data_IF_161597751905
#
_entry.id   IF_161597751905
#
_cell.length_a   1.000
_cell.length_b   1.000
_cell.length_c   1.000
_cell.angle_alpha   90.00
_cell.angle_beta   90.00
_cell.angle_gamma   90.00
#
_symmetry.space_group_name_H-M   'P 1'
#
loop_
_entity.id
_entity.type
_entity.pdbx_description
1 polymer ?
#
# COMPACT_ATOMS: atom_id res chain seq x y z
N UNK A 1 14.21 -19.67 1.19
CA UNK A 1 12.83 -19.72 1.03
C UNK A 1 12.41 -18.21 1.69
N UNK A 2 12.20 -17.35 0.65
CA UNK A 2 11.62 -16.01 1.21
C UNK A 2 10.05 -15.78 0.94
N UNK A 3 10.01 -16.02 2.29
CA UNK A 3 7.93 -15.74 2.39
C UNK A 3 8.04 -14.29 1.81
N UNK A 4 7.09 -14.01 1.22
CA UNK A 4 6.46 -12.71 0.59
C UNK A 4 6.20 -11.77 1.51
N UNK A 5 6.80 -10.98 1.02
CA UNK A 5 6.54 -9.61 1.67
C UNK A 5 5.22 -9.51 2.14
N UNK A 6 3.57 -9.99 3.01
CA UNK A 6 2.61 -9.48 2.80
C UNK A 6 2.29 -8.64 3.30
N UNK A 7 1.23 -7.60 2.62
CA UNK A 7 0.58 -5.97 3.04
C UNK A 7 0.74 -6.45 4.96
N UNK A 8 0.95 -5.43 5.10
CA UNK A 8 0.79 -4.98 6.42
C UNK A 8 -0.92 -4.83 6.70
N UNK A 9 -1.35 -5.57 7.48
CA UNK A 9 -2.52 -5.72 7.76
C UNK A 9 -2.79 -4.86 9.17
N UNK A 10 -4.20 -4.99 9.97
CA UNK A 10 -4.46 -4.10 10.84
C UNK A 10 -4.66 -5.78 11.88
N UNK A 11 -4.11 -5.22 12.89
CA UNK A 11 -4.03 -6.71 13.89
C UNK A 11 -4.55 -5.93 14.94
N UNK A 12 -5.97 -6.29 15.47
CA UNK A 12 -6.86 -6.24 16.76
C UNK A 12 -6.81 -7.88 17.65
N UNK A 13 -6.76 -7.54 18.56
CA UNK A 13 -6.50 -8.43 20.29
C UNK A 13 -6.55 -8.00 21.02
N UNK A 14 -7.45 -8.86 22.21
CA UNK A 14 -7.35 -8.04 23.32
C UNK A 14 -5.63 -8.34 23.77
N UNK A 15 -5.22 -8.68 23.80
CA UNK A 15 -3.45 -8.84 24.25
C UNK A 15 -2.71 -7.50 24.17
N UNK A 16 -3.38 -6.98 22.95
CA UNK A 16 -2.68 -5.35 22.55
C UNK A 16 -3.11 -4.90 20.84
N UNK A 17 -3.82 -3.53 21.26
CA UNK A 17 -5.21 -3.12 20.09
C UNK A 17 -3.98 -1.51 20.26
N UNK A 18 -4.24 -0.80 18.55
CA UNK A 18 -3.96 0.83 18.49
C UNK A 18 -5.59 1.21 17.82
N UNK A 19 -5.77 2.33 18.83
CA UNK A 19 -6.99 3.30 18.41
C UNK A 19 -6.11 4.56 18.15
N UNK A 20 -7.01 4.76 16.91
CA UNK A 20 -6.95 6.52 17.03
C UNK A 20 -8.04 7.22 17.37
N UNK A 21 -7.32 8.49 18.02
CA UNK A 21 -8.25 9.78 18.61
C UNK A 21 -9.30 9.77 17.40
N UNK A 22 -9.00 10.47 16.39
CA UNK A 22 -9.93 10.70 15.12
C UNK A 22 -10.78 9.59 14.49
N UNK A 23 -11.20 8.61 15.35
CA UNK A 23 -11.73 7.76 14.72
C UNK A 23 -11.54 6.42 13.51
N UNK A 24 -12.36 6.14 12.51
CA UNK A 24 -11.85 6.12 11.40
C UNK A 24 -11.02 6.61 10.62
N UNK A 25 -9.96 7.68 10.43
CA UNK A 25 -9.56 8.55 9.99
C UNK A 25 -8.19 7.76 9.78
N UNK A 26 -7.57 7.31 9.14
CA UNK A 26 -6.67 6.67 9.54
C UNK A 26 -5.57 7.28 7.88
N UNK A 27 -5.55 8.54 7.05
CA UNK A 27 -5.15 9.45 6.44
C UNK A 27 -4.83 10.88 6.47
N UNK A 28 -3.40 10.83 6.91
CA UNK A 28 -2.45 11.95 7.17
C UNK A 28 -1.75 12.10 6.23
N UNK A 29 -1.30 13.93 6.60
CA UNK A 29 -0.49 14.48 5.38
C UNK A 29 1.05 14.47 6.07
N UNK A 30 2.28 14.48 5.13
CA UNK A 30 3.48 14.87 5.68
C UNK A 30 3.33 16.20 6.39
N UNK A 31 3.99 15.96 7.69
CA UNK A 31 4.35 16.71 9.22
C UNK A 31 2.96 16.86 9.89
N UNK A 32 1.77 16.37 9.57
CA UNK A 32 0.50 15.89 10.76
C UNK A 32 1.37 14.87 11.68
N UNK A 33 0.24 14.98 12.80
CA UNK A 33 0.69 14.35 14.08
C UNK A 33 -0.38 13.09 14.07
N UNK A 34 0.21 11.88 14.52
CA UNK A 34 -1.01 10.57 15.01
C UNK A 34 -1.11 10.91 16.14
N UNK A 35 -2.32 10.94 16.93
CA UNK A 35 -2.59 11.26 18.03
C UNK A 35 -3.55 9.44 18.03
N UNK A 36 -3.70 8.75 19.34
CA UNK A 36 -4.35 7.53 19.61
C UNK A 36 -3.60 6.83 21.01
N UNK A 37 -4.06 5.94 21.28
CA UNK A 37 -3.80 5.30 22.33
C UNK A 37 -3.33 3.78 22.02
N UNK A 38 -2.61 3.42 22.38
CA UNK A 38 -2.39 2.04 22.45
C UNK A 38 -3.11 1.28 23.64
N UNK A 39 -3.86 0.16 23.73
CA UNK A 39 -4.71 -0.70 24.74
C UNK A 39 -4.53 -2.11 24.83
N UNK A 40 -4.55 -2.43 25.79
CA UNK A 40 -4.66 -3.97 26.18
C UNK A 40 -5.98 -4.36 27.17
N UNK A 41 -6.43 -5.21 27.02
CA UNK A 41 -7.87 -5.79 27.71
C UNK A 41 -7.36 -6.79 28.44
N UNK A 42 -6.53 -7.78 27.84
CA UNK A 42 -6.68 -9.06 28.35
C UNK A 42 -5.54 -9.25 29.79
N UNK A 43 -5.92 -9.58 30.79
CA UNK A 43 -5.42 -9.97 31.84
C UNK A 43 -4.14 -10.06 32.08
N UNK A 44 -3.22 -9.85 32.99
CA UNK A 44 -1.20 -9.80 32.90
C UNK A 44 -0.98 -9.34 34.50
N UNK A 45 -0.23 -10.18 34.61
CA UNK A 45 0.63 -9.96 36.09
C UNK A 45 1.97 -9.86 35.72
N UNK A 46 2.51 -8.50 35.50
CA UNK A 46 4.01 -8.75 35.01
C UNK A 46 4.87 -7.33 35.98
N UNK A 47 5.77 -8.19 36.50
CA UNK A 47 6.47 -7.02 37.88
C UNK A 47 7.05 -6.35 36.76
N UNK A 48 7.35 -6.30 35.59
CA UNK A 48 8.01 -5.19 34.29
C UNK A 48 7.92 -5.60 33.21
N UNK A 49 7.23 -4.81 32.31
CA UNK A 49 6.67 -4.81 30.94
C UNK A 49 6.98 -3.09 30.50
N UNK A 50 7.84 -3.04 29.02
CA UNK A 50 7.74 -2.05 28.22
C UNK A 50 7.16 -1.83 27.14
N UNK A 51 6.07 -0.67 26.62
CA UNK A 51 5.58 -0.43 25.85
C UNK A 51 6.04 0.32 24.63
N UNK A 52 6.62 -0.18 23.31
CA UNK A 52 7.29 0.72 22.55
C UNK A 52 5.96 0.84 21.73
N UNK A 53 6.02 2.02 20.65
CA UNK A 53 5.35 2.32 19.50
C UNK A 53 6.53 3.50 18.47
N UNK A 54 6.18 2.36 17.50
CA UNK A 54 7.14 2.49 16.37
C UNK A 54 6.24 3.13 15.01
N UNK A 55 6.66 4.04 14.19
CA UNK A 55 6.09 4.48 12.41
C UNK A 55 6.94 4.17 11.93
N UNK A 56 6.73 3.12 10.80
CA UNK A 56 7.24 2.52 10.37
C UNK A 56 6.85 3.06 8.55
N UNK A 57 7.62 2.72 7.71
CA UNK A 57 7.51 3.27 6.03
C UNK A 57 8.42 2.14 5.34
N UNK A 58 7.58 1.49 4.12
CA UNK A 58 8.40 0.52 3.23
C UNK A 58 7.83 0.85 1.97
N UNK A 59 8.45 0.84 0.92
CA UNK A 59 8.22 0.48 -0.72
C UNK A 59 8.53 -0.67 -0.85
N UNK A 60 7.36 -1.34 -1.19
CA UNK A 60 7.76 -3.35 -1.64
C UNK A 60 7.14 -3.33 -3.16
N UNK A 61 8.16 -3.32 -4.33
CA UNK A 61 7.74 -4.12 -5.42
C UNK A 61 8.21 -5.51 -5.31
N UNK A 62 7.29 -6.25 -6.45
CA UNK A 62 7.78 -7.38 -6.40
C UNK A 62 7.36 -7.82 -7.97
N UNK A 63 7.65 -8.49 -8.61
CA UNK A 63 8.24 -8.90 -10.22
C UNK A 63 7.81 -10.63 -10.10
N UNK A 64 7.08 -11.13 -10.94
CA UNK A 64 6.64 -12.66 -11.27
C UNK A 64 7.44 -13.10 -12.82
N UNK A 65 8.36 -13.12 -12.82
CA UNK A 65 8.77 -13.91 -14.15
C UNK A 65 9.08 -15.29 -14.87
N UNK A 66 7.70 -15.71 -15.70
CA UNK A 66 8.18 -16.95 -16.21
C UNK A 66 8.77 -16.86 -17.43
N UNK A 67 10.18 -17.72 -17.22
CA UNK A 67 10.68 -18.08 -18.65
C UNK A 67 10.72 -20.07 -18.45
N UNK A 68 10.40 -20.10 -19.37
CA UNK A 68 10.98 -21.82 -20.01
C UNK A 68 10.14 -23.21 -19.29
N UNK A 69 9.00 -22.39 -18.57
CA UNK A 69 8.50 -23.52 -17.59
C UNK A 69 9.10 -23.50 -15.88
N UNK A 70 9.86 -22.14 -15.97
CA UNK A 70 10.18 -22.26 -14.48
C UNK A 70 9.84 -20.76 -13.50
N UNK A 71 8.98 -20.46 -13.07
CA UNK A 71 8.89 -19.31 -12.31
C UNK A 71 9.28 -18.99 -11.33
N UNK A 72 9.92 -17.63 -11.59
CA UNK A 72 10.94 -16.56 -10.38
C UNK A 72 10.35 -15.93 -10.15
N UNK A 73 10.27 -15.52 -8.71
CA UNK A 73 9.92 -13.78 -7.70
C UNK A 73 10.87 -13.06 -7.70
N UNK A 74 11.31 -11.81 -7.83
CA UNK A 74 11.99 -11.11 -7.92
C UNK A 74 11.18 -9.78 -6.31
N UNK A 75 11.82 -9.87 -5.60
CA UNK A 75 11.63 -8.77 -4.44
C UNK A 75 12.32 -7.73 -4.35
N UNK A 76 11.67 -6.29 -4.05
CA UNK A 76 12.97 -5.54 -3.79
C UNK A 76 11.87 -4.45 -2.59
N UNK A 77 12.60 -4.56 -1.55
CA UNK A 77 12.09 -3.78 -0.59
C UNK A 77 13.07 -2.45 0.19
N UNK A 78 12.53 -1.24 0.12
CA UNK A 78 13.28 -0.10 0.76
C UNK A 78 12.56 0.53 1.86
N UNK A 79 13.24 0.64 3.38
CA UNK A 79 12.49 1.26 4.34
C UNK A 79 12.94 2.91 4.11
N UNK A 80 11.89 3.40 4.18
CA UNK A 80 11.20 5.07 4.10
C UNK A 80 11.46 5.67 5.14
N UNK A 81 11.54 5.58 6.18
CA UNK A 81 11.81 5.94 7.54
C UNK A 81 12.90 4.97 8.53
N UNK A 82 13.58 5.56 9.01
CA UNK A 82 14.63 4.91 9.93
C UNK A 82 13.92 4.67 11.31
N UNK A 83 13.36 3.20 11.46
CA UNK A 83 12.74 2.91 12.69
C UNK A 83 13.28 3.11 13.98
N UNK A 84 14.37 3.27 14.28
CA UNK A 84 14.77 3.68 15.66
C UNK A 84 14.25 5.56 15.63
N UNK A 85 14.16 6.35 14.77
CA UNK A 85 14.04 8.20 14.80
C UNK A 85 12.29 7.99 15.34
N UNK A 86 11.65 7.01 15.09
CA UNK A 86 10.53 6.91 15.11
C UNK A 86 9.64 6.36 16.03
N UNK A 87 10.50 5.55 17.15
CA UNK A 87 10.34 5.07 18.20
C UNK A 87 10.21 5.63 19.18
N UNK A 88 8.99 5.39 19.92
CA UNK A 88 8.45 5.78 21.49
C UNK A 88 8.40 4.91 22.19
N UNK A 89 8.61 4.89 23.78
CA UNK A 89 8.48 4.22 24.64
C UNK A 89 7.50 4.99 25.59
N UNK A 90 6.06 4.07 25.40
CA UNK A 90 4.68 4.59 25.84
C UNK A 90 4.79 4.46 27.64
N UNK A 91 5.17 3.37 27.86
CA UNK A 91 5.19 2.51 28.89
C UNK A 91 6.75 1.87 29.64
N UNK A 92 6.97 1.56 31.19
CA UNK A 92 7.93 0.99 31.42
C UNK A 92 7.99 0.65 32.64
N UNK A 93 7.53 -0.32 33.43
CA UNK A 93 6.95 -0.47 34.74
C UNK A 93 5.84 -1.91 35.06
N UNK A 94 5.79 -2.16 36.35
CA UNK A 94 4.31 -3.42 36.75
C UNK A 94 3.57 -2.81 36.02
N UNK A 95 3.27 -4.44 35.29
CA UNK A 95 2.06 -4.37 34.75
C UNK A 95 0.71 -5.11 34.94
N UNK A 96 -0.06 -4.99 35.49
CA UNK A 96 -1.39 -4.98 35.92
C UNK A 96 -2.95 -4.87 35.49
N UNK A 97 -3.63 -6.12 34.45
CA UNK A 97 -4.49 -5.58 33.78
C UNK A 97 -5.44 -7.21 34.87
N UNK A 98 -6.77 -6.65 35.61
CA UNK A 98 -7.33 -7.68 36.44
C UNK A 98 -8.29 -8.30 35.43
N UNK A 99 -8.75 -9.68 35.81
CA UNK A 99 -9.70 -10.56 35.56
C UNK A 99 -10.68 -10.85 35.95
N UNK A 100 -11.71 -10.27 34.52
CA UNK A 100 -13.22 -10.29 35.31
C UNK A 100 -13.89 -9.05 34.83
N UNK A 101 -15.25 -8.79 35.44
CA UNK A 101 -16.20 -7.98 35.00
C UNK A 101 -15.55 -6.37 35.43
N UNK A 102 -14.84 -6.40 36.57
CA UNK A 102 -13.95 -5.27 36.95
C UNK A 102 -12.84 -4.61 36.35
N UNK A 103 -12.51 -5.80 35.23
CA UNK A 103 -11.09 -5.58 34.46
C UNK A 103 -10.98 -3.79 34.12
N UNK A 104 -10.78 -2.99 34.56
CA UNK A 104 -10.39 -2.07 33.55
C UNK A 104 -8.89 -2.04 32.58
N UNK A 105 -9.30 -1.92 31.88
CA UNK A 105 -8.56 -1.81 29.92
C UNK A 105 -7.10 -0.53 30.67
N UNK A 106 -6.14 -1.26 30.22
CA UNK A 106 -5.20 -0.07 30.64
C UNK A 106 -4.93 0.35 28.85
N UNK A 107 -4.99 2.06 29.12
CA UNK A 107 -4.52 2.13 27.98
C UNK A 107 -3.16 3.31 28.09
N UNK A 108 -2.63 3.86 27.10
CA UNK A 108 -1.14 4.18 26.61
C UNK A 108 -1.72 5.31 25.65
N UNK A 109 -1.80 6.64 25.73
CA UNK A 109 -1.89 7.86 25.13
C UNK A 109 -0.27 7.84 24.16
N UNK A 110 -0.70 8.00 23.05
CA UNK A 110 0.69 8.73 22.10
C UNK A 110 0.35 9.69 21.20
N UNK A 111 1.20 10.21 20.71
CA UNK A 111 1.36 11.40 19.75
C UNK A 111 2.61 10.88 18.56
N UNK A 112 2.51 10.75 17.21
CA UNK A 112 3.88 10.55 16.47
C UNK A 112 3.57 11.46 15.57
N UNK A 113 4.84 12.22 15.28
CA UNK A 113 4.82 13.15 14.36
C UNK A 113 5.16 12.25 12.78
N UNK A 114 4.48 12.68 11.83
CA UNK A 114 4.63 11.99 10.43
C UNK A 114 6.06 13.01 9.71
N UNK A 115 6.88 12.37 9.06
CA UNK A 115 7.99 12.87 8.59
C UNK A 115 7.87 13.81 7.47
N UNK A 116 8.35 14.95 7.34
CA UNK A 116 8.11 15.26 5.75
C UNK A 116 8.94 14.80 4.92
N UNK A 117 9.80 13.35 5.27
CA UNK A 117 11.03 13.60 4.00
C UNK A 117 10.81 12.47 4.35
N UNK A 118 12.09 11.64 3.40
CA UNK A 118 12.47 9.93 3.53
C UNK A 118 13.69 9.91 4.15
N UNK A 119 13.78 9.10 4.90
CA UNK A 119 15.08 8.98 5.97
C UNK A 119 15.40 7.69 6.00
N UNK A 120 16.68 7.82 4.82
CA UNK A 120 17.01 6.56 3.98
C UNK A 120 18.02 6.44 5.13
N UNK A 121 18.31 5.15 5.82
CA UNK A 121 19.54 4.23 6.38
C UNK A 121 20.91 4.32 5.57
N UNK A 122 20.48 4.35 4.63
CA UNK A 122 21.83 4.77 3.49
C UNK A 122 21.75 5.04 2.55
N UNK A 123 22.09 6.51 2.28
CA UNK A 123 21.69 7.47 1.10
C UNK A 123 22.16 6.72 -0.09
N UNK A 124 23.20 5.85 0.05
CA UNK A 124 23.72 4.89 -0.93
C UNK A 124 22.84 3.87 -1.49
N UNK A 125 21.84 3.29 -0.73
CA UNK A 125 20.95 2.47 -1.29
C UNK A 125 20.13 2.95 -2.44
N UNK A 126 20.26 4.36 -3.11
CA UNK A 126 20.18 4.39 -4.35
C UNK A 126 21.37 5.68 -4.96
N UNK A 127 22.96 5.27 -4.31
CA UNK A 127 23.76 6.20 -4.93
C UNK A 127 24.89 5.63 -4.48
N UNK A 128 25.38 4.43 -4.10
CA UNK A 128 26.51 4.06 -4.27
C UNK A 128 26.31 2.82 -5.18
N UNK A 129 26.39 3.11 -6.71
CA UNK A 129 27.06 1.47 -7.40
C UNK A 129 25.78 1.33 -8.08
N UNK A 130 25.55 1.99 -9.36
CA UNK A 130 24.72 2.24 -10.55
C UNK A 130 24.50 0.66 -11.35
N UNK A 131 23.93 -0.36 -10.14
CA UNK A 131 23.27 -1.59 -10.59
C UNK A 131 21.98 -1.78 -10.50
N UNK A 132 20.93 -1.27 -9.81
CA UNK A 132 19.45 -1.62 -8.98
C UNK A 132 18.75 -0.32 -9.07
N UNK A 133 19.48 0.87 -9.02
CA UNK A 133 18.34 1.75 -9.92
C UNK A 133 18.52 2.62 -11.35
N UNK A 134 17.48 3.20 -11.53
CA UNK A 134 17.23 3.39 -13.12
C UNK A 134 17.11 4.84 -12.69
N UNK A 135 16.62 5.77 -11.63
CA UNK A 135 16.38 7.14 -11.50
C UNK A 135 17.23 7.68 -11.58
N UNK A 136 17.55 8.72 -12.71
CA UNK A 136 18.35 9.86 -12.24
C UNK A 136 18.23 10.34 -11.24
N UNK A 137 19.85 10.76 -10.42
CA UNK A 137 19.77 11.34 -9.15
C UNK A 137 19.47 13.04 -9.68
N UNK A 138 18.68 13.62 -9.36
CA UNK A 138 18.64 14.94 -9.99
C UNK A 138 19.83 15.90 -9.17
N UNK A 139 20.49 16.87 -9.78
CA UNK A 139 21.41 17.89 -9.03
C UNK A 139 21.51 18.17 -8.13
N UNK A 140 20.05 18.94 -8.20
CA UNK A 140 19.29 19.21 -6.81
C UNK A 140 19.40 18.40 -5.54
N UNK A 141 19.54 17.23 -5.91
CA UNK A 141 19.27 16.33 -4.83
C UNK A 141 20.44 15.85 -3.64
N UNK A 142 21.64 17.01 -3.55
CA UNK A 142 22.99 16.78 -3.08
C UNK A 142 22.41 17.22 -1.73
N UNK A 143 21.65 17.55 -1.77
CA UNK A 143 21.04 18.27 0.11
C UNK A 143 19.86 17.17 0.67
N UNK A 144 20.03 15.97 0.06
CA UNK A 144 19.47 14.30 0.70
C UNK A 144 18.03 13.89 1.38
N UNK A 145 16.63 14.94 0.58
CA UNK A 145 15.87 15.14 1.26
C UNK A 145 14.60 15.07 0.02
N UNK A 146 14.44 14.05 -0.44
CA UNK A 146 13.26 13.54 -1.02
C UNK A 146 12.22 13.44 -0.07
N UNK A 147 11.06 14.15 -0.48
CA UNK A 147 9.35 14.28 0.09
C UNK A 147 8.83 12.88 0.24
N UNK A 148 8.25 12.96 1.11
CA UNK A 148 7.77 11.78 1.57
C UNK A 148 6.42 11.43 0.57
N UNK A 149 6.48 9.84 0.48
CA UNK A 149 6.07 9.82 -0.77
C UNK A 149 4.53 9.54 -0.25
N UNK A 150 3.49 9.30 -1.42
CA UNK A 150 2.29 9.24 -1.06
C UNK A 150 1.87 7.65 -0.47
N UNK A 151 0.70 7.27 0.29
CA UNK A 151 0.38 5.74 0.42
C UNK A 151 0.34 5.29 -1.37
N UNK A 152 0.38 4.22 -1.61
CA UNK A 152 0.16 4.09 -2.51
C UNK A 152 0.57 2.15 -3.49
N UNK A 153 -0.73 1.21 -3.74
CA UNK A 153 -0.91 0.23 -3.92
C UNK A 153 -1.02 0.24 -5.61
N UNK A 154 -0.60 -1.26 -6.48
CA UNK A 154 -0.87 -1.35 -7.72
C UNK A 154 -0.43 -2.81 -7.90
N UNK A 155 -1.14 -3.69 -8.15
CA UNK A 155 -1.19 -5.01 -8.35
C UNK A 155 -1.45 -5.16 -9.62
N UNK A 156 -0.76 -5.50 -10.98
CA UNK A 156 -0.82 -5.74 -12.59
C UNK A 156 0.01 -7.17 -12.82
N UNK A 157 -0.93 -8.22 -13.19
CA UNK A 157 -0.78 -9.07 -13.70
C UNK A 157 0.35 -10.14 -13.08
N UNK A 158 1.53 -9.61 -13.38
CA UNK A 158 3.07 -10.50 -12.35
C UNK A 158 3.47 -9.80 -11.88
N UNK A 159 3.39 -8.56 -11.67
CA UNK A 159 3.60 -7.22 -10.58
C UNK A 159 2.90 -6.88 -9.93
N UNK A 160 4.09 -6.22 -8.53
CA UNK A 160 2.86 -5.43 -7.40
C UNK A 160 3.96 -4.20 -6.92
N UNK A 161 3.49 -3.23 -6.91
CA UNK A 161 4.23 -2.14 -6.13
C UNK A 161 3.23 -1.49 -5.17
N UNK A 162 3.83 -1.53 -3.88
CA UNK A 162 3.31 -0.64 -2.77
C UNK A 162 4.53 0.46 -2.05
N UNK A 163 3.46 1.20 -1.09
CA UNK A 163 4.08 2.28 -0.64
C UNK A 163 3.09 2.47 0.60
N UNK A 164 3.73 2.03 1.72
CA UNK A 164 2.97 1.50 2.79
C UNK A 164 3.34 1.69 4.28
N UNK A 165 2.80 2.62 5.21
CA UNK A 165 3.13 3.06 6.41
C UNK A 165 2.06 2.48 7.61
N UNK A 166 2.81 2.19 8.28
CA UNK A 166 1.85 1.72 10.04
C UNK A 166 2.79 1.72 10.91
N UNK A 167 2.11 2.05 12.17
CA UNK A 167 2.50 2.00 13.31
C UNK A 167 2.60 0.87 13.87
N UNK A 168 3.56 0.29 14.98
CA UNK A 168 3.48 -0.80 15.14
C UNK A 168 4.26 -1.10 17.01
N UNK A 169 3.06 -0.83 17.77
CA UNK A 169 3.15 -1.36 19.19
C UNK A 169 3.71 -2.44 19.64
N UNK A 170 4.43 -2.65 20.23
CA UNK A 170 5.01 -3.85 21.10
C UNK A 170 5.46 -4.11 22.42
N UNK A 171 4.70 -4.58 22.93
CA UNK A 171 4.61 -5.06 24.45
C UNK A 171 5.67 -6.20 24.52
N UNK A 172 6.59 -6.57 25.27
CA UNK A 172 7.61 -6.80 25.77
C UNK A 172 7.25 -6.87 27.01
N UNK A 173 7.26 -8.36 28.53
CA UNK A 173 6.77 -8.51 29.64
C UNK A 173 7.68 -9.85 29.98
N UNK A 174 7.42 -9.56 31.45
CA UNK A 174 8.03 -11.15 31.79
C UNK A 174 6.70 -11.38 33.28
N UNK A 175 6.46 -12.94 33.41
CA UNK A 175 5.27 -13.03 33.80
C UNK A 175 6.37 -13.73 35.25
N UNK A 176 5.81 -13.43 36.44
CA UNK A 176 6.05 -14.55 37.84
C UNK A 176 6.06 -15.85 37.26
N UNK A 177 7.03 -16.88 37.54
CA UNK A 177 7.40 -18.14 37.23
C UNK A 177 7.64 -18.47 35.79
N UNK A 178 7.88 -17.19 35.17
CA UNK A 178 8.20 -17.37 33.40
C UNK A 178 9.68 -17.44 33.19
N UNK A 179 10.53 -18.20 32.55
CA UNK A 179 11.60 -18.29 32.27
C UNK A 179 12.29 -17.23 31.17
N UNK A 180 11.48 -17.18 30.43
CA UNK A 180 11.22 -16.29 29.01
C UNK A 180 10.63 -15.30 29.02
N UNK A 181 11.06 -14.04 28.19
CA UNK A 181 10.37 -12.96 27.87
C UNK A 181 9.78 -13.01 26.98
N UNK A 182 8.10 -12.28 27.24
CA UNK A 182 7.09 -12.56 25.97
C UNK A 182 7.18 -11.27 25.21
N UNK A 183 6.62 -11.55 24.29
CA UNK A 183 6.32 -10.43 22.87
C UNK A 183 5.11 -10.69 22.45
N UNK A 184 4.25 -9.09 22.88
CA UNK A 184 2.64 -9.24 22.02
C UNK A 184 3.51 -7.49 20.64
N UNK A 185 2.58 -8.04 19.70
CA UNK A 185 2.86 -6.72 19.12
C UNK A 185 1.14 -6.82 18.38
N UNK A 186 1.27 -5.04 17.77
CA UNK A 186 -0.36 -4.82 17.11
C UNK A 186 0.34 -3.62 16.10
N UNK A 187 -0.17 -3.86 14.97
CA UNK A 187 0.05 -3.29 13.58
C UNK A 187 -1.44 -2.54 12.87
N UNK A 188 -1.40 -1.31 12.87
CA UNK A 188 -2.20 -0.30 12.31
C UNK A 188 -1.67 0.25 11.30
N UNK A 189 -2.22 0.26 10.17
CA UNK A 189 -1.85 0.92 8.54
C UNK A 189 -2.27 2.10 8.70
N UNK A 190 -1.40 3.23 8.61
CA UNK A 190 -1.61 4.65 8.15
C UNK A 190 -1.23 4.96 6.77
N UNK A 191 -2.43 5.79 6.19
CA UNK A 191 -2.36 5.98 4.91
C UNK A 191 -1.77 7.50 4.88
N UNK A 192 -0.69 7.85 3.79
CA UNK A 192 0.02 9.48 3.98
C UNK A 192 -0.74 9.37 2.57
N UNK A 193 -1.38 10.75 2.71
CA UNK A 193 -1.86 11.42 1.37
C UNK A 193 -0.51 13.24 0.92
N UNK A 194 0.06 12.85 0.48
CA UNK A 194 0.15 14.54 -0.26
C UNK A 194 -0.58 15.74 -0.52
N UNK A 195 -1.42 16.51 -0.17
CA UNK A 195 -2.00 17.23 -0.74
C UNK A 195 -1.40 18.29 -1.86
N UNK A 196 -2.42 17.81 -3.26
CA UNK A 196 -1.84 18.01 -4.29
C UNK A 196 -2.79 19.94 -3.78
N UNK A 197 -1.50 20.84 -3.93
CA UNK A 197 -2.18 21.84 -3.83
C UNK A 197 -1.26 22.50 -5.28
N UNK A 198 -1.64 22.21 -6.42
CA UNK A 198 -1.19 22.66 -7.63
C UNK A 198 -2.32 23.02 -8.21
N UNK A 199 -2.91 24.06 -8.76
CA UNK A 199 -3.88 24.43 -9.66
C UNK A 199 -3.96 23.44 -10.73
N UNK A 200 -5.37 22.96 -10.96
CA UNK A 200 -5.66 21.97 -12.05
C UNK A 200 -4.64 22.33 -12.92
N UNK A 201 -4.17 21.02 -13.54
CA UNK A 201 -3.61 21.63 -15.09
C UNK A 201 -4.85 21.78 -15.69
N UNK A 202 -4.43 22.55 -17.00
CA UNK A 202 -5.40 22.30 -17.77
C UNK A 202 -4.62 22.06 -19.45
N UNK A 203 -3.69 21.69 -19.51
CA UNK A 203 -3.13 20.83 -20.70
C UNK A 203 -2.89 19.28 -19.84
N UNK A 204 -3.86 18.61 -20.48
CA UNK A 204 -3.85 17.17 -20.11
C UNK A 204 -2.64 16.15 -21.08
N UNK A 205 -2.06 17.52 -22.23
CA UNK A 205 -1.77 16.70 -23.34
C UNK A 205 -1.35 15.17 -24.11
N UNK A 206 -2.79 15.55 -24.71
CA UNK A 206 -3.34 14.46 -24.92
C UNK A 206 -2.73 13.83 -26.14
N UNK A 207 -2.60 12.41 -26.05
CA UNK A 207 -2.22 11.50 -27.32
C UNK A 207 -2.82 10.60 -28.07
N UNK A 208 -2.81 10.82 -29.46
CA UNK A 208 -3.87 9.84 -30.07
C UNK A 208 -2.47 8.64 -30.67
N UNK A 209 -2.83 7.53 -30.01
CA UNK A 209 -2.74 6.50 -30.48
C UNK A 209 -3.67 5.57 -31.65
N UNK A 210 -2.89 5.16 -32.55
CA UNK A 210 -3.40 4.36 -33.62
C UNK A 210 -3.09 3.29 -33.79
N UNK A 211 -3.94 2.04 -33.65
CA UNK A 211 -3.67 0.71 -33.61
C UNK A 211 -4.23 0.06 -34.33
N UNK A 212 -3.91 -0.79 -35.52
CA UNK A 212 -4.87 -1.48 -36.39
C UNK A 212 -5.18 -3.14 -35.19
N UNK A 213 -6.62 -2.85 -35.20
CA UNK A 213 -7.33 -4.02 -34.61
C UNK A 213 -8.32 -4.30 -34.41
N UNK A 214 -8.48 -5.53 -33.99
CA UNK A 214 -9.94 -5.97 -34.86
C UNK A 214 -10.63 -6.46 -33.47
N UNK A 215 -12.58 -6.09 -33.94
CA UNK A 215 -13.38 -6.98 -32.84
C UNK A 215 -14.05 -8.08 -33.63
N UNK A 216 -14.16 -9.03 -32.05
CA UNK A 216 -14.52 -10.47 -32.40
C UNK A 216 -16.23 -10.60 -32.24
N UNK A 217 -17.12 -10.89 -32.64
CA UNK A 217 -18.08 -10.68 -32.00
C UNK A 217 -19.26 -11.55 -33.30
N UNK A 218 -19.84 -11.93 -32.79
CA UNK A 218 -21.48 -12.30 -33.60
C UNK A 218 -22.64 -11.07 -33.59
N UNK A 219 -22.20 -10.27 -33.13
CA UNK A 219 -22.76 -8.85 -33.18
C UNK A 219 -22.72 -8.24 -34.53
N UNK A 220 -21.65 -8.26 -34.98
CA UNK A 220 -21.44 -7.99 -36.17
C UNK A 220 -21.92 -8.62 -37.40
N UNK A 221 -22.95 -9.55 -37.21
CA UNK A 221 -23.62 -9.84 -38.25
C UNK A 221 -25.22 -9.34 -38.69
N UNK A 222 -25.25 -8.70 -39.99
CA UNK A 222 -26.82 -8.22 -39.89
C UNK A 222 -27.88 -8.79 -39.16
N UNK A 223 -28.70 -7.93 -38.84
CA UNK A 223 -29.56 -8.52 -38.27
C UNK A 223 -29.72 -8.38 -36.50
N UNK A 224 -28.31 -7.84 -35.91
CA UNK A 224 -27.47 -8.34 -34.52
C UNK A 224 -27.78 -6.81 -33.84
N UNK A 225 -28.70 -5.77 -34.48
CA UNK A 225 -27.98 -4.13 -33.82
C UNK A 225 -29.19 -4.50 -33.03
N UNK A 226 -30.05 -4.95 -32.77
CA UNK A 226 -31.66 -4.72 -31.61
C UNK A 226 -31.69 -5.28 -30.36
N UNK A 227 -32.19 -4.24 -29.39
CA UNK A 227 -32.49 -4.90 -27.90
C UNK A 227 -32.73 -5.97 -28.18
N UNK A 228 -33.61 -6.81 -28.86
CA UNK A 228 -33.76 -8.15 -28.69
C UNK A 228 -32.93 -8.98 -29.23
N UNK A 229 -32.08 -8.95 -30.35
CA UNK A 229 -30.74 -9.48 -30.66
C UNK A 229 -29.89 -10.47 -29.52
N UNK A 230 -30.37 -11.98 -28.98
CA UNK A 230 -29.52 -12.47 -27.87
C UNK A 230 -28.60 -13.51 -28.83
N UNK A 231 -27.27 -13.50 -28.50
CA UNK A 231 -26.35 -14.83 -29.12
C UNK A 231 -26.50 -16.20 -27.92
N UNK A 232 -26.94 -16.53 -29.01
CA UNK A 232 -27.04 -18.03 -28.48
C UNK A 232 -26.21 -19.21 -27.56
N UNK A 233 -26.89 -19.76 -26.90
CA UNK A 233 -25.76 -20.53 -25.84
C UNK A 233 -24.22 -20.94 -26.95
N UNK A 234 -24.59 -21.45 -28.40
CA UNK A 234 -23.74 -21.88 -28.94
C UNK A 234 -22.54 -20.78 -29.29
N UNK A 235 -22.98 -19.86 -29.71
CA UNK A 235 -22.67 -18.36 -30.09
C UNK A 235 -21.70 -18.13 -28.90
N UNK A 236 -22.42 -17.91 -27.95
CA UNK A 236 -21.59 -17.73 -26.79
C UNK A 236 -19.94 -18.09 -26.36
N UNK A 237 -20.28 -19.30 -26.81
CA UNK A 237 -19.64 -20.54 -26.13
C UNK A 237 -18.36 -20.28 -27.33
N UNK A 238 -18.44 -20.26 -28.58
CA UNK A 238 -17.86 -20.03 -29.59
C UNK A 238 -17.00 -18.76 -29.76
N UNK A 239 -17.14 -17.78 -28.72
CA UNK A 239 -17.22 -16.33 -28.94
C UNK A 239 -16.06 -16.27 -27.35
N UNK A 240 -16.29 -17.54 -26.84
CA UNK A 240 -15.38 -17.88 -25.21
C UNK A 240 -13.96 -18.07 -25.79
N UNK A 241 -13.79 -19.30 -26.58
CA UNK A 241 -12.94 -19.56 -26.74
C UNK A 241 -12.29 -19.31 -28.74
N UNK A 242 -13.00 -17.94 -28.92
CA UNK A 242 -11.68 -17.76 -29.66
C UNK A 242 -12.22 -17.42 -30.79
N UNK A 243 -12.90 -18.84 -31.32
CA UNK A 243 -13.08 -19.82 -32.47
C UNK A 243 -13.23 -18.84 -33.62
N UNK A 244 -11.83 -19.27 -34.73
CA UNK A 244 -12.59 -18.58 -36.50
C UNK A 244 -13.68 -18.65 -36.90
N UNK A 245 -14.58 -19.46 -36.56
CA UNK A 245 -15.95 -19.00 -37.18
C UNK A 245 -17.06 -17.70 -36.58
N UNK A 246 -16.35 -16.87 -35.65
CA UNK A 246 -17.07 -15.83 -35.24
C UNK A 246 -16.44 -14.66 -36.10
N UNK A 247 -17.24 -13.78 -36.51
CA UNK A 247 -17.09 -12.69 -37.11
C UNK A 247 -15.91 -11.47 -36.73
N UNK A 248 -15.18 -11.28 -37.68
CA UNK A 248 -14.05 -10.44 -37.09
C UNK A 248 -14.56 -8.91 -38.42
N UNK A 249 -14.10 -7.66 -37.77
CA UNK A 249 -14.44 -6.60 -37.78
C UNK A 249 -12.81 -5.97 -38.18
N UNK A 250 -11.61 -5.81 -38.64
CA UNK A 250 -10.93 -5.32 -39.11
C UNK A 250 -10.84 -3.73 -38.97
N UNK A 251 -10.16 -2.72 -38.03
CA UNK A 251 -10.09 -1.80 -38.55
C UNK A 251 -9.14 -1.03 -37.92
N UNK A 252 -8.93 -0.17 -37.90
CA UNK A 252 -7.79 0.65 -37.67
C UNK A 252 -8.68 1.59 -36.12
N UNK A 253 -8.25 1.31 -35.16
CA UNK A 253 -8.69 2.48 -34.00
C UNK A 253 -7.78 3.08 -33.65
N UNK A 254 -8.62 4.61 -33.13
CA UNK A 254 -7.66 5.96 -32.27
C UNK A 254 -8.15 5.55 -31.25
N UNK A 255 -7.40 5.87 -30.37
CA UNK A 255 -7.57 5.79 -28.83
C UNK A 255 -7.20 7.76 -28.61
N UNK A 256 -8.05 8.73 -28.16
CA UNK A 256 -7.18 9.30 -27.56
C UNK A 256 -6.89 9.45 -25.81
N UNK A 257 -5.72 9.56 -25.35
CA UNK A 257 -5.65 9.50 -23.77
C UNK A 257 -4.58 10.49 -23.65
N UNK A 258 -4.79 11.04 -22.29
CA UNK A 258 -4.05 12.02 -21.91
C UNK A 258 -2.47 11.27 -21.48
N UNK A 259 -1.59 12.28 -21.60
CA UNK A 259 -0.11 11.97 -21.28
C UNK A 259 0.49 12.59 -20.01
N UNK A 260 -0.29 13.74 -19.33
CA UNK A 260 -0.13 14.14 -18.30
C UNK A 260 -1.43 13.79 -17.68
N UNK A 261 -1.83 13.36 -16.15
CA UNK A 261 -2.48 13.04 -15.22
C UNK A 261 -2.57 13.72 -13.93
N UNK A 262 -3.42 14.82 -13.61
CA UNK A 262 -3.23 15.17 -12.14
C UNK A 262 -4.37 14.87 -11.34
N UNK A 263 -4.24 13.48 -10.27
CA UNK A 263 -4.64 13.31 -9.46
C UNK A 263 -6.39 14.13 -8.74
N UNK A 264 -7.10 13.94 -8.69
CA UNK A 264 -8.16 15.20 -8.23
C UNK A 264 -8.36 16.12 -9.34
N UNK A 265 -8.52 16.61 -10.35
CA UNK A 265 -8.44 17.16 -11.25
C UNK A 265 -9.81 17.20 -11.49
N UNK A 266 -10.58 18.27 -11.56
CA UNK A 266 -12.05 18.14 -11.62
C UNK A 266 -12.58 18.15 -13.38
N UNK A 267 -11.51 18.72 -14.02
CA UNK A 267 -11.63 18.32 -15.63
C UNK A 267 -11.58 16.68 -15.84
N UNK A 268 -12.72 15.82 -16.84
CA UNK A 268 -13.15 14.50 -16.89
C UNK A 268 -11.88 14.34 -17.92
N UNK A 269 -11.26 13.09 -17.51
CA UNK A 269 -10.44 12.52 -18.46
C UNK A 269 -10.51 12.44 -20.28
N UNK A 270 -10.19 12.92 -21.27
CA UNK A 270 -10.90 12.79 -22.41
C UNK A 270 -10.32 11.74 -23.11
N UNK A 271 -11.45 10.42 -22.78
CA UNK A 271 -11.16 9.22 -23.20
C UNK A 271 -12.03 9.11 -24.84
N UNK A 272 -11.63 8.96 -25.62
CA UNK A 272 -12.03 9.37 -26.99
C UNK A 272 -11.38 8.34 -27.90
#
# INVERSE_FOLDING_TARGET
>A
MFSSPEPIFRTTSPQLNIQLDTGDKHSFSPGDTIIGRVVRQAPIVAPHGSIRLSLHGRSLVRVDESSGGKDKTYTGEVRLLQGGRHTRVLFEGPLHVAEGPGGVAQSWAFAVDVPTHVELERPDLGLGGNQHSFVPVPPDCTTGRYALPQTFSRTGGRSSARIEYYLEAVLQYRTHGGSSGRTVAATLPVGIRTPNHAPPIADLRPVKRRRLAFVQSFRLLPGMDGPSARLSLLQRAQSAVGSRRVPMLWGQWELTSPTVVQPGNPTPLPIC
#
